data_IF_182169565618
#
_entry.id   IF_182169565618
#
_cell.length_a   1.000
_cell.length_b   1.000
_cell.length_c   1.000
_cell.angle_alpha   90.00
_cell.angle_beta   90.00
_cell.angle_gamma   90.00
#
_symmetry.space_group_name_H-M   'P 1'
#
loop_
_entity.id
_entity.type
_entity.pdbx_description
1 polymer ?
#
# COMPACT_ATOMS: atom_id res chain seq x y z
N UNK A 1 -14.65 -43.56 -14.03
CA UNK A 1 -14.96 -42.74 -12.83
C UNK A 1 -14.49 -41.54 -13.97
N UNK A 2 -15.39 -40.36 -14.24
CA UNK A 2 -15.17 -39.16 -15.15
C UNK A 2 -15.09 -38.40 -13.69
N UNK A 3 -14.11 -37.52 -13.78
CA UNK A 3 -14.32 -36.27 -13.36
C UNK A 3 -14.81 -35.01 -13.94
N UNK A 4 -15.68 -35.06 -13.46
CA UNK A 4 -17.01 -33.65 -13.60
C UNK A 4 -15.77 -32.12 -13.08
N UNK A 5 -15.10 -31.99 -13.98
CA UNK A 5 -14.84 -30.39 -14.30
C UNK A 5 -16.39 -29.17 -14.26
N UNK A 6 -15.95 -28.88 -13.55
CA UNK A 6 -17.23 -27.55 -13.01
C UNK A 6 -16.77 -26.46 -13.86
N UNK A 7 -17.33 -26.42 -15.13
CA UNK A 7 -17.51 -25.41 -16.00
C UNK A 7 -17.63 -23.66 -16.04
N UNK A 8 -17.79 -23.47 -14.28
CA UNK A 8 -17.44 -21.84 -14.40
C UNK A 8 -16.16 -21.58 -13.72
N UNK A 9 -15.38 -22.67 -13.46
CA UNK A 9 -13.93 -22.61 -13.07
C UNK A 9 -13.00 -21.70 -14.29
N UNK A 10 -13.26 -21.67 -15.54
CA UNK A 10 -12.58 -21.94 -16.37
C UNK A 10 -12.65 -20.28 -16.72
N UNK A 11 -13.69 -19.85 -16.91
CA UNK A 11 -13.46 -17.62 -17.34
C UNK A 11 -12.99 -17.11 -15.96
N UNK A 12 -13.10 -17.04 -15.18
CA UNK A 12 -12.19 -16.52 -13.86
C UNK A 12 -11.13 -16.94 -13.68
N UNK A 13 -10.54 -17.90 -14.03
CA UNK A 13 -9.41 -18.33 -14.38
C UNK A 13 -8.52 -17.65 -15.71
N UNK A 14 -8.94 -17.66 -16.87
CA UNK A 14 -8.77 -16.96 -18.01
C UNK A 14 -8.59 -15.32 -17.68
N UNK A 15 -9.30 -14.66 -17.09
CA UNK A 15 -9.65 -13.26 -17.03
C UNK A 15 -8.60 -13.35 -15.77
N UNK A 16 -8.44 -14.00 -14.59
CA UNK A 16 -7.32 -13.38 -13.71
C UNK A 16 -5.82 -13.77 -14.25
N UNK A 17 -5.31 -14.61 -15.23
CA UNK A 17 -4.46 -14.52 -15.77
C UNK A 17 -3.74 -13.30 -16.87
N UNK A 18 -4.93 -12.91 -17.19
CA UNK A 18 -5.05 -11.86 -18.43
C UNK A 18 -4.67 -10.38 -17.20
N UNK A 19 -5.33 -10.14 -16.06
CA UNK A 19 -4.83 -9.10 -15.35
C UNK A 19 -3.63 -9.68 -14.49
N UNK A 20 -2.99 -10.36 -14.05
CA UNK A 20 -2.00 -10.48 -13.44
C UNK A 20 -0.46 -10.07 -14.77
N UNK A 21 -0.99 -11.18 -16.30
CA UNK A 21 -0.27 -10.74 -17.04
C UNK A 21 0.25 -9.05 -17.24
N UNK A 22 -1.04 -8.49 -17.15
CA UNK A 22 -1.10 -6.81 -17.23
C UNK A 22 -0.04 -5.94 -16.17
N UNK A 23 -0.28 -6.59 -15.45
CA UNK A 23 0.07 -6.00 -13.49
C UNK A 23 1.64 -6.44 -13.91
N UNK A 24 1.88 -7.67 -14.54
CA UNK A 24 3.65 -8.62 -14.84
C UNK A 24 4.49 -7.50 -15.61
N UNK A 25 3.24 -6.82 -16.75
CA UNK A 25 4.12 -6.46 -17.89
C UNK A 25 4.14 -4.95 -17.91
N UNK A 26 3.24 -4.40 -16.64
CA UNK A 26 3.19 -2.99 -16.15
C UNK A 26 2.76 -2.25 -17.68
N UNK A 27 3.22 -0.96 -17.62
CA UNK A 27 2.77 -0.31 -18.71
C UNK A 27 3.31 -0.44 -20.35
N UNK A 28 4.03 -1.22 -20.23
CA UNK A 28 3.90 -2.22 -21.87
C UNK A 28 2.47 -2.73 -22.08
N UNK A 29 1.95 -3.28 -21.51
CA UNK A 29 0.31 -4.08 -21.88
C UNK A 29 -0.91 -2.67 -22.27
N UNK A 30 -0.49 -1.44 -22.59
CA UNK A 30 -1.62 -0.83 -23.04
C UNK A 30 -1.26 0.26 -23.68
N UNK A 31 -0.12 -0.17 -24.22
CA UNK A 31 0.31 0.97 -25.79
C UNK A 31 -0.10 1.53 -26.74
N UNK A 32 -1.80 2.01 -26.86
CA UNK A 32 -2.52 2.57 -27.16
C UNK A 32 -3.63 3.36 -26.33
N UNK A 33 -3.38 4.32 -25.47
CA UNK A 33 -4.24 5.32 -24.64
C UNK A 33 -3.30 6.51 -24.98
N UNK A 34 -3.77 7.22 -25.96
CA UNK A 34 -3.06 8.24 -26.04
C UNK A 34 -4.33 9.26 -25.11
N UNK A 35 -3.11 9.54 -23.96
CA UNK A 35 -3.60 10.74 -22.87
C UNK A 35 -2.55 11.84 -23.29
N UNK A 36 -3.05 12.50 -24.23
CA UNK A 36 -2.45 13.84 -24.05
C UNK A 36 -2.48 14.46 -22.76
N UNK A 37 -1.10 14.62 -22.12
CA UNK A 37 -1.01 14.98 -20.50
C UNK A 37 0.05 15.96 -20.81
N UNK A 38 -0.46 17.39 -21.35
CA UNK A 38 0.72 18.63 -20.80
C UNK A 38 0.93 18.03 -19.63
N UNK A 39 2.23 18.87 -19.17
CA UNK A 39 2.61 18.40 -17.88
C UNK A 39 1.89 19.68 -16.73
N UNK A 40 0.99 19.38 -16.56
CA UNK A 40 -0.07 19.81 -15.60
C UNK A 40 0.71 19.70 -14.09
N UNK A 41 0.74 20.88 -13.84
CA UNK A 41 1.72 21.23 -12.67
C UNK A 41 1.25 20.49 -11.13
N UNK A 42 1.17 19.01 -11.25
CA UNK A 42 -0.47 18.22 -10.85
C UNK A 42 0.15 18.86 -8.81
N UNK A 43 0.91 19.46 -8.27
CA UNK A 43 1.28 19.82 -7.10
C UNK A 43 0.08 21.10 -6.69
N UNK A 44 -0.20 21.66 -7.86
CA UNK A 44 -1.15 22.98 -7.08
C UNK A 44 -2.74 22.41 -7.00
N UNK A 45 -2.86 21.04 -7.46
CA UNK A 45 -4.23 20.45 -7.13
C UNK A 45 -3.78 19.06 -6.06
N UNK A 46 -2.84 18.89 -5.76
CA UNK A 46 -2.62 18.05 -4.87
C UNK A 46 -2.58 18.68 -3.27
N UNK A 47 -3.18 17.59 -2.20
CA UNK A 47 -3.47 18.28 -1.20
C UNK A 47 -1.96 17.51 -0.57
N UNK A 48 -1.76 18.17 0.70
CA UNK A 48 -0.47 17.23 1.87
C UNK A 48 -0.35 16.17 1.94
N UNK A 49 -1.60 15.31 1.33
CA UNK A 49 -1.45 14.19 1.48
C UNK A 49 -1.38 13.40 -0.03
N UNK A 50 -1.70 14.27 -1.28
CA UNK A 50 -1.53 14.14 -2.33
C UNK A 50 -2.56 13.50 -3.08
N UNK A 51 -3.74 13.79 -2.41
CA UNK A 51 -5.35 13.81 -2.76
C UNK A 51 -5.23 14.85 -4.29
N UNK A 52 -5.68 14.64 -5.00
CA UNK A 52 -5.48 15.51 -6.50
C UNK A 52 -6.97 15.82 -6.44
N UNK A 53 -7.40 17.25 -6.22
CA UNK A 53 -8.62 18.26 -6.11
C UNK A 53 -8.97 18.68 -7.84
N UNK A 54 -9.96 19.06 -7.93
CA UNK A 54 -10.42 19.77 -9.50
C UNK A 54 -10.13 21.17 -9.47
N UNK A 55 -9.99 21.89 -8.23
CA UNK A 55 -9.63 23.12 -8.46
C UNK A 55 -8.11 23.17 -7.64
N UNK A 56 -7.74 24.38 -7.44
CA UNK A 56 -6.27 24.92 -7.21
C UNK A 56 -6.30 25.32 -5.38
N UNK A 57 -5.90 24.59 -4.78
CA UNK A 57 -5.93 24.72 -3.75
C UNK A 57 -4.63 25.99 -3.45
N UNK A 58 -5.71 27.32 -2.46
CA UNK A 58 -5.09 28.41 -1.79
C UNK A 58 -4.03 27.92 -0.31
N UNK A 59 -2.62 28.04 -1.30
CA UNK A 59 -1.98 28.01 0.49
C UNK A 59 -2.42 29.42 1.26
N UNK A 60 -2.53 28.56 2.12
CA UNK A 60 -3.17 29.50 3.60
C UNK A 60 -2.09 29.73 4.57
N UNK A 61 -1.43 30.91 4.69
CA UNK A 61 -0.60 31.26 6.03
C UNK A 61 -0.70 30.22 7.44
N UNK A 62 -1.65 29.53 7.57
CA UNK A 62 -2.05 29.20 8.46
C UNK A 62 -0.64 27.74 8.64
N UNK A 63 -0.65 27.40 6.93
CA UNK A 63 0.34 26.27 6.51
C UNK A 63 1.78 26.55 7.29
N UNK A 64 2.28 27.86 6.60
CA UNK A 64 3.49 27.49 6.85
C UNK A 64 3.90 27.48 8.89
N UNK A 65 2.91 27.94 9.63
CA UNK A 65 3.37 27.71 11.28
C UNK A 65 3.01 26.43 11.22
N UNK A 66 2.07 25.27 10.19
CA UNK A 66 2.07 24.04 10.81
C UNK A 66 3.49 23.51 10.57
N UNK A 67 3.84 23.44 9.18
CA UNK A 67 5.19 23.02 8.83
C UNK A 67 6.34 23.16 9.58
N UNK A 68 6.38 24.28 9.93
CA UNK A 68 7.42 24.58 11.17
C UNK A 68 7.39 23.74 12.15
N UNK A 69 6.07 23.46 12.81
CA UNK A 69 5.89 22.45 13.78
C UNK A 69 6.21 21.24 13.61
N UNK A 70 5.80 20.67 12.12
CA UNK A 70 6.13 19.51 11.86
C UNK A 70 7.58 18.81 11.61
N UNK A 71 8.61 20.29 11.03
CA UNK A 71 9.45 20.12 11.30
C UNK A 71 10.10 19.86 12.26
N UNK A 72 10.13 20.91 13.26
CA UNK A 72 10.87 20.44 14.89
C UNK A 72 10.10 18.99 15.46
N UNK A 73 8.91 18.33 15.02
CA UNK A 73 9.16 16.91 15.46
C UNK A 73 9.25 16.04 14.57
N UNK A 74 10.10 16.03 13.25
CA UNK A 74 10.12 15.49 12.68
C UNK A 74 12.21 15.54 12.99
N UNK A 75 12.62 16.46 13.22
CA UNK A 75 14.16 16.65 13.94
C UNK A 75 14.38 16.05 15.20
N UNK A 76 12.76 15.77 16.02
CA UNK A 76 12.79 15.21 17.21
C UNK A 76 12.93 13.66 17.48
N UNK A 77 12.54 12.99 16.14
CA UNK A 77 12.26 11.94 15.55
C UNK A 77 13.65 11.36 14.93
N UNK A 78 14.27 12.08 14.27
CA UNK A 78 15.65 11.85 13.72
C UNK A 78 16.29 11.73 14.81
N UNK A 79 16.60 12.61 15.84
CA UNK A 79 17.22 13.05 17.32
C UNK A 79 17.25 11.04 17.89
N UNK A 80 15.70 10.73 17.86
CA UNK A 80 15.62 9.30 18.61
C UNK A 80 16.01 7.93 17.28
N UNK A 81 16.29 8.27 16.25
CA UNK A 81 16.72 7.61 15.40
C UNK A 81 18.07 7.61 15.41
N UNK A 82 18.86 8.38 15.69
CA UNK A 82 20.27 7.86 15.86
C UNK A 82 20.52 7.54 17.18
N UNK A 83 20.19 7.65 18.67
CA UNK A 83 20.47 6.90 19.74
C UNK A 83 19.13 5.93 20.05
N UNK A 84 18.92 5.07 19.18
CA UNK A 84 17.70 4.28 19.05
C UNK A 84 17.51 3.31 19.82
N UNK A 85 18.48 2.40 20.47
CA UNK A 85 18.85 1.21 21.41
C UNK A 85 18.70 1.94 22.64
N UNK A 86 18.76 3.10 22.92
CA UNK A 86 18.18 4.23 24.56
C UNK A 86 16.68 4.54 24.25
N UNK A 87 16.06 4.55 23.21
CA UNK A 87 14.78 4.80 22.65
C UNK A 87 13.87 3.66 23.10
N UNK A 88 14.08 2.41 22.48
CA UNK A 88 13.22 1.39 21.64
C UNK A 88 12.37 0.80 22.71
N UNK A 89 12.55 1.22 24.15
CA UNK A 89 11.65 0.37 25.22
C UNK A 89 11.53 0.98 26.04
N UNK A 90 11.43 2.73 25.93
CA UNK A 90 10.75 3.68 27.12
C UNK A 90 9.64 3.93 26.54
N UNK A 91 8.69 4.60 27.89
CA UNK A 91 7.45 6.00 28.02
C UNK A 91 7.85 6.47 26.94
N UNK A 92 8.69 7.01 26.81
CA UNK A 92 9.13 8.70 25.91
C UNK A 92 8.46 8.05 24.50
N UNK A 93 9.19 6.72 23.86
CA UNK A 93 9.09 6.35 22.68
C UNK A 93 7.40 6.04 22.28
N UNK A 94 6.31 5.48 23.44
CA UNK A 94 5.07 5.16 23.32
C UNK A 94 4.51 6.18 23.52
N UNK A 95 4.32 7.23 24.46
CA UNK A 95 3.65 8.35 24.43
C UNK A 95 3.71 9.62 23.17
N UNK A 96 5.43 9.06 21.94
CA UNK A 96 4.88 10.07 21.00
C UNK A 96 4.84 9.05 20.05
N UNK A 97 4.82 8.17 19.66
CA UNK A 97 3.68 6.68 19.08
C UNK A 97 2.48 7.49 19.20
N UNK A 98 2.13 7.36 20.64
CA UNK A 98 0.50 8.07 20.43
C UNK A 98 0.68 9.58 20.22
N UNK A 99 0.90 10.83 20.44
CA UNK A 99 0.79 12.28 20.02
C UNK A 99 0.73 12.50 18.25
N UNK A 100 1.48 10.81 17.55
CA UNK A 100 1.59 10.91 16.17
C UNK A 100 3.19 11.15 15.57
N UNK A 101 3.17 9.91 15.07
CA UNK A 101 4.56 9.79 14.22
C UNK A 101 4.53 11.17 12.86
N UNK A 102 5.21 11.76 12.51
CA UNK A 102 5.38 12.56 11.32
C UNK A 102 5.45 11.89 9.95
N UNK A 103 4.48 12.19 8.62
CA UNK A 103 4.28 11.56 7.59
C UNK A 103 6.04 11.81 7.13
N UNK A 104 6.80 12.33 7.06
CA UNK A 104 8.14 12.32 6.48
C UNK A 104 9.12 11.61 7.33
N UNK A 105 8.78 10.93 8.63
CA UNK A 105 9.39 9.72 9.27
C UNK A 105 8.97 8.79 9.19
N UNK A 106 7.52 8.26 8.43
CA UNK A 106 6.79 7.14 9.00
C UNK A 106 7.75 6.02 8.37
N UNK A 107 7.97 6.23 7.52
CA UNK A 107 8.69 5.03 6.31
C UNK A 107 9.86 4.74 7.36
N UNK A 108 10.90 5.17 8.11
CA UNK A 108 11.67 4.99 9.02
C UNK A 108 11.31 4.86 10.28
N UNK A 109 9.93 5.10 11.10
CA UNK A 109 10.25 4.84 12.07
C UNK A 109 9.39 3.50 12.30
N UNK A 110 8.21 2.95 11.05
CA UNK A 110 7.41 1.81 11.64
C UNK A 110 8.20 0.76 11.31
N UNK A 111 8.62 0.19 10.22
CA UNK A 111 10.12 -0.65 10.40
C UNK A 111 10.66 -0.79 11.73
N UNK A 112 11.14 0.23 12.36
CA UNK A 112 11.94 0.04 13.68
C UNK A 112 10.73 -0.25 14.71
N UNK A 113 9.58 0.28 15.15
CA UNK A 113 8.74 0.38 15.88
C UNK A 113 8.31 -1.21 15.53
N UNK A 114 8.12 -2.11 14.83
CA UNK A 114 7.63 -3.46 14.27
C UNK A 114 8.42 -4.29 14.36
N UNK A 115 10.27 -3.78 14.58
CA UNK A 115 11.02 -4.60 14.21
C UNK A 115 11.21 -5.83 12.92
N UNK A 116 10.82 -5.09 12.05
CA UNK A 116 10.53 -5.77 10.74
C UNK A 116 11.74 -6.50 10.49
N UNK A 117 13.05 -6.16 10.75
CA UNK A 117 14.13 -6.75 10.31
C UNK A 117 14.36 -8.11 10.99
N UNK A 118 14.15 -7.87 11.99
CA UNK A 118 13.84 -9.42 12.72
C UNK A 118 13.09 -10.28 12.34
N UNK A 119 11.84 -9.84 11.78
CA UNK A 119 10.37 -10.80 11.27
C UNK A 119 10.78 -11.72 10.05
N UNK A 120 12.15 -10.16 9.14
CA UNK A 120 12.19 -10.20 8.16
C UNK A 120 13.61 -11.54 8.29
N UNK A 121 14.38 -11.55 8.93
CA UNK A 121 15.52 -12.45 9.53
C UNK A 121 15.07 -14.06 9.64
N UNK A 122 13.78 -14.22 10.38
CA UNK A 122 12.83 -15.30 10.94
C UNK A 122 12.31 -15.89 9.76
N UNK A 123 11.95 -15.38 8.78
CA UNK A 123 10.87 -15.67 7.74
C UNK A 123 11.51 -15.36 5.89
N UNK A 124 13.08 -15.92 5.90
CA UNK A 124 13.47 -15.75 4.63
C UNK A 124 12.72 -15.80 3.68
N UNK A 125 12.18 -15.17 2.16
CA UNK A 125 11.41 -16.09 1.48
C UNK A 125 10.13 -15.75 1.63
N UNK A 126 9.65 -15.83 2.81
CA UNK A 126 8.11 -16.41 2.99
C UNK A 126 7.12 -15.76 2.03
N UNK A 127 7.83 -14.27 1.92
CA UNK A 127 7.13 -13.39 0.88
C UNK A 127 6.57 -13.78 -0.72
N UNK A 128 7.45 -13.94 -1.05
CA UNK A 128 7.66 -14.61 -1.78
C UNK A 128 6.78 -16.10 -2.82
N UNK A 129 7.00 -17.05 -1.65
CA UNK A 129 6.01 -17.78 -1.79
C UNK A 129 4.96 -17.86 -1.35
N UNK A 130 3.98 -16.59 -0.12
CA UNK A 130 2.94 -16.23 -0.50
C UNK A 130 2.24 -15.40 -1.90
N UNK A 131 3.44 -14.70 -2.28
CA UNK A 131 2.65 -14.01 -3.46
C UNK A 131 2.50 -14.89 -4.70
N UNK A 132 3.03 -15.72 -5.04
CA UNK A 132 2.80 -17.10 -5.77
C UNK A 132 1.37 -17.86 -5.53
N UNK A 133 1.71 -17.96 -4.22
CA UNK A 133 0.19 -18.40 -3.31
C UNK A 133 -1.15 -18.30 -3.93
N UNK A 134 -1.02 -16.84 -3.62
CA UNK A 134 -1.87 -15.84 -3.84
C UNK A 134 -2.39 -15.66 -5.30
N UNK A 135 -1.52 -15.35 -5.99
CA UNK A 135 -1.22 -15.18 -7.46
C UNK A 135 -2.56 -17.17 -8.06
N UNK A 136 -2.11 -17.62 -7.27
CA UNK A 136 -3.15 -18.47 -8.20
C UNK A 136 -4.41 -18.50 -8.14
N UNK A 137 -5.01 -17.31 -7.32
CA UNK A 137 -6.57 -17.51 -6.98
C UNK A 137 -6.77 -16.15 -8.21
N UNK A 138 -7.72 -16.68 -8.96
CA UNK A 138 -7.92 -15.00 -9.81
C UNK A 138 -9.33 -14.54 -9.25
N UNK A 139 -9.76 -14.95 -8.71
CA UNK A 139 -11.17 -14.45 -8.32
C UNK A 139 -10.54 -13.30 -6.98
N UNK A 140 -9.57 -13.60 -5.96
CA UNK A 140 -8.97 -12.75 -5.34
C UNK A 140 -8.12 -11.45 -5.78
N UNK A 141 -7.97 -11.85 -7.19
CA UNK A 141 -7.06 -10.97 -8.11
C UNK A 141 -7.32 -9.86 -8.29
N UNK A 142 -8.89 -10.66 -9.34
CA UNK A 142 -9.83 -9.46 -9.57
C UNK A 142 -10.66 -8.45 -8.63
N UNK A 143 -11.23 -9.19 -7.38
CA UNK A 143 -11.41 -8.10 -6.68
C UNK A 143 -11.28 -6.95 -6.09
N UNK A 144 -9.37 -7.43 -5.52
CA UNK A 144 -7.83 -6.82 -5.59
C UNK A 144 -8.17 -5.44 -6.60
N UNK A 145 -8.23 -5.47 -7.66
CA UNK A 145 -8.11 -4.81 -9.25
C UNK A 145 -9.07 -4.36 -8.80
N UNK A 146 -10.45 -4.35 -9.17
CA UNK A 146 -11.59 -3.29 -8.63
C UNK A 146 -11.97 -2.49 -7.57
N UNK A 147 -11.37 -3.62 -6.65
CA UNK A 147 -11.31 -2.03 -4.93
C UNK A 147 -10.17 -1.64 -5.48
N UNK A 148 -9.20 -1.88 -5.78
CA UNK A 148 -7.96 -0.39 -5.76
C UNK A 148 -8.16 0.79 -6.83
N UNK A 149 -8.80 0.37 -8.58
CA UNK A 149 -9.23 0.90 -8.97
C UNK A 149 -10.18 2.06 -8.97
N UNK A 150 -10.67 1.49 -7.94
CA UNK A 150 -11.91 2.43 -7.29
C UNK A 150 -12.07 3.87 -6.66
N UNK A 151 -10.65 3.23 -5.47
CA UNK A 151 -10.82 3.84 -4.11
C UNK A 151 -9.46 4.80 -4.46
N UNK A 152 -8.86 4.30 -4.82
CA UNK A 152 -7.33 5.18 -4.82
C UNK A 152 -7.46 6.05 -6.49
N UNK A 153 -8.35 6.19 -7.13
CA UNK A 153 -8.48 7.14 -8.69
C UNK A 153 -7.74 8.43 -8.12
N UNK A 154 -8.06 9.40 -7.28
CA UNK A 154 -7.68 10.76 -6.58
C UNK A 154 -6.46 11.09 -6.23
N UNK A 155 -5.44 9.44 -6.45
CA UNK A 155 -4.37 9.91 -5.08
C UNK A 155 -3.21 10.01 -6.37
N UNK A 156 -2.24 11.02 -6.24
CA UNK A 156 -1.14 11.20 -7.08
C UNK A 156 -0.47 10.09 -7.35
N UNK A 157 -0.45 9.21 -6.30
CA UNK A 157 0.29 7.94 -6.89
C UNK A 157 0.03 6.90 -7.35
N UNK A 158 -1.66 7.18 -7.80
CA UNK A 158 -2.55 5.93 -7.63
C UNK A 158 -2.90 6.26 -9.20
N UNK A 159 -2.93 7.67 -9.59
CA UNK A 159 -4.00 8.30 -10.56
C UNK A 159 -3.54 7.05 -12.06
N UNK A 160 -2.46 6.80 -12.13
CA UNK A 160 -1.62 5.83 -13.14
C UNK A 160 -2.08 4.33 -13.14
N UNK A 161 -2.75 4.20 -13.88
CA UNK A 161 -3.54 2.59 -13.78
C UNK A 161 -2.57 1.64 -14.43
N UNK A 162 -2.06 0.64 -13.25
CA UNK A 162 -0.94 -0.44 -13.47
C UNK A 162 0.60 0.24 -13.74
N UNK A 163 0.32 1.93 -12.87
CA UNK A 163 1.57 2.26 -12.75
C UNK A 163 2.52 1.44 -10.96
N UNK A 164 3.61 1.49 -10.86
CA UNK A 164 4.45 0.39 -9.97
C UNK A 164 3.88 0.84 -8.91
N UNK A 165 3.49 1.78 -8.27
CA UNK A 165 2.49 2.14 -6.54
C UNK A 165 1.00 1.14 -6.82
N UNK A 166 0.45 0.99 -7.79
CA UNK A 166 -0.91 0.14 -8.25
C UNK A 166 0.09 -1.38 -8.16
N UNK A 167 0.99 -1.39 -8.46
CA UNK A 167 1.48 -3.17 -8.59
C UNK A 167 1.56 -3.41 -7.55
N UNK A 168 2.67 -2.53 -6.45
CA UNK A 168 3.34 -3.27 -5.21
C UNK A 168 2.12 -2.99 -4.44
N UNK A 169 1.09 -2.16 -4.22
CA UNK A 169 -0.31 -2.22 -3.66
C UNK A 169 -0.81 -3.57 -3.95
N UNK A 170 -1.41 -3.95 -5.14
CA UNK A 170 -1.75 -5.47 -5.76
C UNK A 170 -0.85 -6.33 -4.99
N UNK A 171 0.19 -6.29 -5.19
CA UNK A 171 1.32 -7.75 -4.87
C UNK A 171 0.94 -7.64 -2.83
N UNK A 172 1.00 -6.67 -2.50
CA UNK A 172 0.69 -6.62 -0.80
C UNK A 172 -0.73 -7.36 -0.49
N UNK A 173 -1.57 -6.84 -1.21
CA UNK A 173 -3.01 -7.31 -0.78
C UNK A 173 -2.85 -8.86 -1.32
N UNK A 174 -2.44 -9.25 -2.09
CA UNK A 174 -2.47 -10.87 -2.74
C UNK A 174 -1.70 -11.72 -2.17
N UNK A 175 -0.57 -11.07 -1.29
CA UNK A 175 0.48 -11.98 -0.33
C UNK A 175 -0.67 -12.10 0.76
N UNK A 176 -0.90 -10.91 1.75
CA UNK A 176 -2.04 -10.85 2.85
C UNK A 176 -3.08 -11.37 2.64
N UNK A 177 -3.70 -12.17 1.82
CA UNK A 177 -5.33 -12.76 1.20
C UNK A 177 -4.55 -14.45 1.35
N UNK A 178 -3.25 -14.57 1.16
CA UNK A 178 -2.81 -15.93 0.97
C UNK A 178 -2.55 -15.96 2.50
N UNK A 179 -1.61 -15.44 3.06
CA UNK A 179 -0.74 -15.36 4.32
C UNK A 179 -2.22 -15.94 5.96
N UNK A 180 -3.22 -15.09 5.59
CA UNK A 180 -4.34 -15.14 6.16
C UNK A 180 -5.50 -15.66 5.45
N UNK A 181 -5.91 -17.19 5.04
CA UNK A 181 -6.93 -17.98 4.55
C UNK A 181 -8.01 -17.81 5.74
N UNK A 182 -7.62 -17.65 6.94
CA UNK A 182 -8.79 -18.42 7.87
C UNK A 182 -10.08 -17.29 8.53
N UNK A 183 -9.62 -16.16 7.49
CA UNK A 183 -10.81 -15.30 7.89
C UNK A 183 -11.87 -15.06 6.57
N UNK A 184 -11.87 -16.31 5.61
CA UNK A 184 -13.23 -16.40 4.98
C UNK A 184 -13.10 -17.95 5.05
N UNK A 185 -14.38 -17.81 5.59
CA UNK A 185 -15.25 -18.84 5.14
C UNK A 185 -16.70 -17.71 5.48
N UNK A 186 -17.83 -17.71 4.48
CA UNK A 186 -19.15 -16.96 4.35
C UNK A 186 -19.23 -15.62 4.74
N UNK A 187 -18.48 -14.94 5.16
CA UNK A 187 -18.76 -13.43 5.46
C UNK A 187 -18.59 -12.11 4.45
N UNK A 188 -19.67 -11.36 4.28
CA UNK A 188 -19.59 -10.43 3.01
C UNK A 188 -18.44 -9.50 3.68
N UNK A 189 -17.53 -8.97 3.23
CA UNK A 189 -16.50 -7.88 2.80
C UNK A 189 -17.58 -6.66 3.20
N UNK A 190 -17.51 -6.22 4.08
CA UNK A 190 -17.78 -5.09 4.84
C UNK A 190 -16.64 -4.04 5.28
N UNK A 191 -16.52 -3.32 4.45
CA UNK A 191 -14.84 -2.65 4.45
C UNK A 191 -14.89 -1.58 5.82
N UNK A 192 -15.99 -1.51 6.47
CA UNK A 192 -16.11 -0.73 7.55
C UNK A 192 -15.11 -1.36 8.83
N UNK A 193 -14.69 -2.78 8.91
CA UNK A 193 -13.73 -2.90 9.74
C UNK A 193 -12.48 -3.18 9.78
N UNK A 194 -11.82 -2.60 8.60
CA UNK A 194 -10.64 -2.74 8.22
C UNK A 194 -10.00 -1.01 8.33
N UNK A 195 -9.37 -0.31 9.59
CA UNK A 195 -8.29 0.51 9.58
C UNK A 195 -7.11 0.12 9.02
N UNK A 196 -6.55 0.75 7.89
CA UNK A 196 -5.65 0.44 7.27
C UNK A 196 -4.41 0.10 8.09
N UNK A 197 -4.51 0.34 9.33
CA UNK A 197 -3.09 0.52 9.92
C UNK A 197 -2.90 -0.96 10.70
N UNK A 198 -3.54 -2.10 10.42
CA UNK A 198 -3.30 -3.17 10.95
C UNK A 198 -2.94 -4.01 10.00
N UNK A 199 -3.31 -4.05 8.42
CA UNK A 199 -2.57 -4.17 7.27
C UNK A 199 -1.09 -4.22 7.37
N UNK A 200 -0.68 -2.65 7.46
CA UNK A 200 0.67 -2.25 7.16
C UNK A 200 1.71 -2.95 8.22
N UNK A 201 0.98 -2.82 9.32
CA UNK A 201 2.02 -4.01 10.82
C UNK A 201 2.26 -5.27 10.21
N UNK A 202 1.27 -5.60 9.12
CA UNK A 202 1.85 -7.37 8.75
C UNK A 202 2.63 -7.01 7.56
N UNK A 203 2.59 -6.36 6.62
CA UNK A 203 3.11 -6.14 5.27
C UNK A 203 4.57 -5.30 5.38
N UNK A 204 5.00 -4.89 6.42
CA UNK A 204 5.95 -4.05 6.80
C UNK A 204 7.03 -3.86 5.39
N UNK A 205 6.92 -2.73 5.38
CA UNK A 205 8.00 -1.49 3.94
C UNK A 205 8.57 -2.75 3.23
N UNK A 206 7.82 -2.57 2.04
CA UNK A 206 8.60 -2.81 0.73
C UNK A 206 9.06 -1.73 -0.03
N UNK A 207 10.70 -1.37 0.23
CA UNK A 207 11.23 -0.50 -0.88
C UNK A 207 11.85 -1.99 -1.54
N UNK A 208 11.83 -1.54 -3.06
CA UNK A 208 12.60 -2.05 -4.06
C UNK A 208 13.92 -2.11 -3.76
N UNK A 209 14.50 -3.00 -3.19
CA UNK A 209 16.21 -3.44 -3.31
C UNK A 209 16.29 -4.95 -3.60
#
# INVERSE_FOLDING_TARGET
MEMDEDPDTLPGQRQGNIIITKYEQGHQAGAAVDMGHEQINIGKYADHLGIVHQTELPVRALEVKQRRKESKRTNKWLKMFADWPKYRNTKKLSQRVYTGIPLAVWAQAWPRLLNIDKVKSQNPGKYKVMKEKGKRSSRIIHRIQLDVSSILQNHMMFIQRFGVKQQELCDILVVSSAYNPVRIPGQRYSWAMYPYSEAWVSLGGVSTS
#
